data_IF_388497148156
#
_entry.id   IF_388497148156
#
_cell.length_a   1.000
_cell.length_b   1.000
_cell.length_c   1.000
_cell.angle_alpha   90.00
_cell.angle_beta   90.00
_cell.angle_gamma   90.00
#
_symmetry.space_group_name_H-M   'P 1'
#
loop_
_entity.id
_entity.type
_entity.pdbx_description
1 polymer ?
#
# COMPACT_ATOMS: atom_id res chain seq x y z
N UNK A 1 8.80 6.67 -24.40
CA UNK A 1 8.83 5.05 -23.61
C UNK A 1 8.85 5.62 -22.36
N UNK A 2 7.68 5.67 -21.56
CA UNK A 2 7.79 6.10 -20.17
C UNK A 2 8.25 4.86 -19.20
N UNK A 3 9.33 4.81 -19.01
CA UNK A 3 10.35 3.26 -17.92
C UNK A 3 9.52 3.65 -16.67
N UNK A 4 8.66 2.25 -16.38
CA UNK A 4 8.07 2.17 -15.61
C UNK A 4 8.44 1.40 -14.16
N UNK A 5 9.85 1.88 -13.76
CA UNK A 5 10.31 1.56 -12.53
C UNK A 5 9.70 2.85 -11.76
N UNK A 6 9.06 3.43 -12.12
CA UNK A 6 8.36 4.75 -11.05
C UNK A 6 7.22 4.49 -10.62
N UNK A 7 6.65 3.33 -10.68
CA UNK A 7 5.06 2.91 -10.41
C UNK A 7 5.23 2.90 -9.03
N UNK A 8 5.01 4.57 -8.50
CA UNK A 8 5.05 4.48 -7.04
C UNK A 8 4.02 3.86 -6.06
N UNK A 9 4.26 2.86 -5.55
CA UNK A 9 3.29 1.83 -4.72
C UNK A 9 3.37 1.54 -2.88
N UNK A 10 4.52 2.53 -2.91
CA UNK A 10 4.58 3.03 -1.22
C UNK A 10 5.79 4.46 -1.29
N UNK A 11 5.75 4.57 0.32
CA UNK A 11 6.88 5.61 0.22
C UNK A 11 8.13 5.14 -0.02
N UNK A 12 9.13 5.90 -0.43
CA UNK A 12 10.09 5.31 -0.45
C UNK A 12 11.42 5.56 0.49
N UNK A 13 11.97 4.24 0.34
CA UNK A 13 13.08 4.25 1.64
C UNK A 13 14.32 4.12 0.98
N UNK A 14 15.62 4.81 1.51
CA UNK A 14 16.69 5.18 1.32
C UNK A 14 17.25 3.89 2.31
N UNK A 15 18.49 2.91 1.91
CA UNK A 15 18.80 2.42 2.12
C UNK A 15 19.99 1.87 1.96
N UNK A 16 21.55 1.38 3.51
CA UNK A 16 22.52 1.32 3.15
C UNK A 16 22.30 -0.13 3.26
N UNK A 17 22.71 -0.71 2.27
CA UNK A 17 23.08 -2.54 1.55
C UNK A 17 24.27 -2.91 1.87
N UNK A 18 25.44 -3.06 2.78
CA UNK A 18 26.58 -3.45 2.74
C UNK A 18 26.78 -4.79 1.73
N UNK A 19 25.72 -5.45 1.90
CA UNK A 19 26.04 -6.87 1.09
C UNK A 19 25.84 -6.94 -0.62
N UNK A 20 25.11 -5.98 -1.51
CA UNK A 20 25.03 -5.48 -2.59
C UNK A 20 23.97 -6.70 -3.01
N UNK A 21 22.92 -6.58 -2.31
CA UNK A 21 22.02 -7.83 -2.39
C UNK A 21 20.87 -7.41 -3.81
N UNK A 22 20.89 -5.72 -3.90
CA UNK A 22 19.90 -4.94 -4.58
C UNK A 22 20.14 -3.88 -5.91
N UNK A 23 21.85 -4.03 -5.37
CA UNK A 23 22.74 -3.47 -6.89
C UNK A 23 24.07 -3.11 -6.51
N UNK A 24 25.01 -3.20 -7.36
CA UNK A 24 26.79 -2.64 -7.00
C UNK A 24 26.43 -1.46 -6.39
N UNK A 25 25.48 -0.97 -5.63
CA UNK A 25 25.72 0.20 -4.82
C UNK A 25 25.59 0.01 -3.68
N UNK A 26 26.23 1.09 -2.17
CA UNK A 26 26.04 0.93 -1.38
C UNK A 26 24.79 1.48 -0.51
N UNK A 27 24.62 2.23 -1.30
CA UNK A 27 23.17 3.02 -0.77
C UNK A 27 22.37 2.97 -2.11
N UNK A 28 20.91 2.38 -1.86
CA UNK A 28 20.25 2.67 -2.81
C UNK A 28 18.44 2.77 -2.06
N UNK A 29 17.55 2.95 -2.93
CA UNK A 29 16.31 3.30 -2.38
C UNK A 29 15.72 2.33 -3.05
N UNK A 30 14.28 2.21 -2.27
CA UNK A 30 13.34 1.03 -3.05
C UNK A 30 11.69 1.15 -1.85
N UNK A 31 10.87 0.84 -2.67
CA UNK A 31 9.49 0.69 -2.12
C UNK A 31 9.32 0.26 -0.37
N UNK A 32 9.14 1.24 0.52
CA UNK A 32 8.92 0.54 1.92
C UNK A 32 8.17 -0.64 2.25
N UNK A 33 7.22 -0.83 1.46
CA UNK A 33 6.28 -2.23 1.72
C UNK A 33 7.21 -3.57 0.99
N UNK A 34 7.80 -3.56 0.44
CA UNK A 34 8.65 -4.16 -0.56
C UNK A 34 9.58 -4.68 0.58
N UNK A 35 10.87 -4.16 0.90
CA UNK A 35 11.42 -3.73 2.21
C UNK A 35 10.97 -4.60 3.44
N UNK A 36 10.12 -4.04 3.88
CA UNK A 36 8.71 -4.72 5.14
C UNK A 36 8.93 -5.83 4.74
N UNK A 37 8.40 -6.24 3.73
CA UNK A 37 7.67 -7.65 3.34
C UNK A 37 9.14 -8.84 3.13
N UNK A 38 9.87 -8.48 2.74
CA UNK A 38 11.19 -9.59 2.50
C UNK A 38 12.66 -9.18 3.40
N UNK A 39 12.75 -8.19 3.80
CA UNK A 39 14.04 -7.80 4.51
C UNK A 39 13.72 -7.40 6.00
N UNK A 40 14.71 -7.69 6.65
CA UNK A 40 15.22 -6.80 7.94
C UNK A 40 15.77 -5.44 8.16
N UNK A 41 14.94 -4.72 8.94
CA UNK A 41 15.37 -3.43 8.79
C UNK A 41 15.97 -2.90 10.20
N UNK A 42 17.10 -1.80 9.98
CA UNK A 42 17.47 -1.29 10.98
C UNK A 42 16.00 -0.27 11.39
N UNK A 43 16.14 0.28 12.87
CA UNK A 43 15.05 1.38 13.03
C UNK A 43 15.42 2.58 11.98
N UNK A 44 14.03 3.46 11.74
CA UNK A 44 14.46 4.98 11.04
C UNK A 44 15.38 5.67 11.52
N UNK A 45 15.94 6.12 10.45
CA UNK A 45 17.21 7.36 11.23
C UNK A 45 16.71 8.93 10.54
N UNK A 46 16.84 9.60 10.85
CA UNK A 46 17.06 11.09 9.85
C UNK A 46 17.80 11.19 8.39
N UNK A 47 17.88 11.55 8.18
CA UNK A 47 19.21 11.83 6.90
C UNK A 47 20.14 12.59 7.12
N UNK A 48 20.08 13.30 7.90
CA UNK A 48 21.39 14.01 8.53
C UNK A 48 22.14 12.80 9.33
N UNK A 49 21.74 11.72 10.14
CA UNK A 49 22.33 10.66 10.48
C UNK A 49 22.50 9.95 9.69
N UNK A 50 21.83 9.20 8.86
CA UNK A 50 22.10 8.49 7.47
C UNK A 50 23.43 9.16 6.79
N UNK A 51 23.45 9.78 6.90
CA UNK A 51 25.02 10.32 5.97
C UNK A 51 25.90 10.45 7.07
N UNK A 52 26.12 11.16 8.10
CA UNK A 52 26.85 11.03 8.43
C UNK A 52 27.32 9.49 9.47
N UNK A 53 26.64 8.47 9.12
CA UNK A 53 27.02 7.35 9.33
C UNK A 53 27.45 6.37 8.34
N UNK A 54 27.07 6.65 7.45
CA UNK A 54 27.04 5.79 5.82
C UNK A 54 28.08 6.48 4.49
N UNK A 55 27.37 7.69 4.70
CA UNK A 55 28.42 8.95 3.39
C UNK A 55 27.11 9.42 3.24
N UNK A 56 27.14 10.60 2.04
CA UNK A 56 26.14 11.37 1.30
C UNK A 56 25.75 10.61 0.33
N UNK A 57 24.24 11.33 0.11
CA UNK A 57 23.74 10.39 -1.16
C UNK A 57 23.14 11.33 -1.40
N UNK A 58 22.27 11.46 -3.00
CA UNK A 58 21.85 12.04 -3.83
C UNK A 58 20.40 11.50 -3.48
N UNK A 59 20.08 10.54 -3.01
CA UNK A 59 18.80 9.24 -2.84
C UNK A 59 17.87 10.43 -1.59
N UNK A 60 16.58 10.79 -2.25
CA UNK A 60 15.64 11.44 -1.10
C UNK A 60 14.61 10.01 -0.93
N UNK A 61 14.40 10.07 0.32
CA UNK A 61 13.27 9.03 0.85
C UNK A 61 12.66 9.27 1.88
N UNK A 62 11.52 8.96 2.32
CA UNK A 62 10.81 9.07 3.61
C UNK A 62 11.55 8.36 4.69
N UNK A 63 12.74 7.62 4.56
CA UNK A 63 13.18 6.68 5.53
C UNK A 63 14.39 6.08 5.32
N UNK A 64 15.21 6.59 5.63
CA UNK A 64 16.48 6.33 6.03
C UNK A 64 17.57 5.09 6.92
N UNK A 65 17.52 4.39 6.39
CA UNK A 65 17.75 2.46 7.45
C UNK A 65 18.76 1.92 6.73
N UNK A 66 19.33 1.05 7.62
CA UNK A 66 20.16 0.24 7.31
C UNK A 66 18.93 -1.31 6.98
N UNK A 67 19.71 -1.55 5.84
CA UNK A 67 19.59 -3.24 5.64
C UNK A 67 20.45 -4.62 6.55
N UNK A 68 19.50 -5.00 7.24
CA UNK A 68 20.34 -6.07 7.98
C UNK A 68 20.27 -7.44 7.35
N UNK A 69 19.61 -7.76 6.59
CA UNK A 69 19.75 -9.29 6.13
C UNK A 69 17.81 -9.25 5.44
N UNK A 70 17.92 -10.28 4.76
CA UNK A 70 16.57 -10.97 4.22
C UNK A 70 15.64 -11.89 5.67
N UNK A 71 14.58 -11.46 5.77
CA UNK A 71 13.61 -12.09 6.94
C UNK A 71 13.65 -13.58 6.07
N UNK A 72 13.47 -14.47 6.94
CA UNK A 72 13.14 -15.85 6.96
C UNK A 72 11.93 -16.63 6.55
N UNK A 73 10.85 -15.43 6.99
CA UNK A 73 9.97 -15.71 6.29
C UNK A 73 9.15 -14.43 5.34
N UNK A 74 8.49 -14.16 4.80
CA UNK A 74 8.15 -13.22 3.65
C UNK A 74 6.83 -12.83 4.77
N UNK A 75 6.90 -11.38 5.67
CA UNK A 75 5.59 -10.63 5.94
C UNK A 75 4.57 -10.36 4.41
N UNK A 76 3.15 -10.92 4.79
CA UNK A 76 1.87 -10.18 4.07
C UNK A 76 1.57 -8.70 5.07
N UNK A 77 1.57 -8.12 3.96
CA UNK A 77 1.45 -6.48 4.51
C UNK A 77 0.38 -6.04 4.16
N UNK A 78 -1.06 -5.21 5.22
CA UNK A 78 -2.18 -5.01 4.84
C UNK A 78 -2.23 -4.03 5.72
N UNK A 79 -3.19 -3.05 4.58
CA UNK A 79 -3.81 -1.88 5.63
C UNK A 79 -5.00 -2.06 6.20
N UNK A 80 -5.06 -1.20 7.26
CA UNK A 80 -6.47 -1.56 8.12
C UNK A 80 -7.11 0.34 8.20
N UNK A 81 -7.95 0.43 7.88
CA UNK A 81 -8.92 1.92 8.09
C UNK A 81 -10.27 1.68 9.28
N UNK A 82 -10.15 2.79 10.04
CA UNK A 82 -11.01 2.67 10.91
C UNK A 82 -12.47 3.80 10.20
N UNK A 83 -12.84 3.74 9.67
CA UNK A 83 -14.17 4.44 9.10
C UNK A 83 -15.01 4.90 10.10
N UNK A 84 -15.68 6.32 10.12
CA UNK A 84 -16.06 7.16 10.53
C UNK A 84 -17.91 6.86 10.31
N UNK A 85 -17.97 6.34 9.09
CA UNK A 85 -19.10 6.34 8.08
C UNK A 85 -19.68 4.41 8.19
N UNK A 86 -20.76 4.45 7.87
CA UNK A 86 -21.53 3.38 7.21
C UNK A 86 -20.77 2.93 6.25
N UNK A 87 -20.71 1.57 6.12
CA UNK A 87 -20.21 0.79 4.81
C UNK A 87 -20.70 1.43 3.29
N UNK A 88 -22.07 1.14 3.38
CA UNK A 88 -22.87 1.93 1.94
C UNK A 88 -22.33 3.05 1.96
N UNK A 89 -22.06 4.09 3.01
CA UNK A 89 -21.48 5.57 2.78
C UNK A 89 -20.22 5.42 2.13
N UNK A 90 -19.44 5.04 2.94
CA UNK A 90 -18.27 4.51 2.83
C UNK A 90 -17.77 4.21 1.21
N UNK A 91 -18.61 3.03 0.59
CA UNK A 91 -18.44 2.39 -0.57
C UNK A 91 -18.73 3.28 -1.54
N UNK A 92 -20.03 4.45 -1.12
CA UNK A 92 -20.30 5.46 -2.27
C UNK A 92 -19.16 6.55 -2.84
N UNK A 93 -18.45 7.21 -1.24
CA UNK A 93 -17.95 8.12 -0.88
C UNK A 93 -16.07 8.17 -1.88
N UNK A 94 -15.67 6.23 -1.39
CA UNK A 94 -14.31 6.13 -1.27
C UNK A 94 -14.02 5.26 -1.89
N UNK A 95 -14.58 4.20 -2.72
CA UNK A 95 -15.06 3.61 -3.70
C UNK A 95 -15.48 3.89 -5.29
N UNK A 96 -14.38 3.15 -6.14
CA UNK A 96 -14.56 3.19 -7.38
C UNK A 96 -13.85 4.51 -8.40
N UNK A 97 -13.31 5.45 -7.80
CA UNK A 97 -12.71 6.27 -7.90
C UNK A 97 -11.19 6.88 -7.27
N UNK A 98 -10.35 7.02 -7.93
CA UNK A 98 -8.98 7.86 -7.22
C UNK A 98 -9.05 8.31 -5.98
N UNK A 99 -9.14 8.42 -4.75
CA UNK A 99 -9.24 9.25 -3.85
C UNK A 99 -7.60 9.44 -2.78
N UNK A 100 -7.65 10.52 -2.28
CA UNK A 100 -6.26 10.50 -1.41
C UNK A 100 -7.11 10.01 0.40
N UNK A 101 -6.33 9.24 1.08
CA UNK A 101 -7.40 8.81 2.49
C UNK A 101 -5.87 8.86 3.51
N UNK A 102 -6.62 9.15 4.56
CA UNK A 102 -5.36 9.14 5.99
C UNK A 102 -5.93 8.60 6.48
N UNK A 103 -4.74 8.45 7.53
CA UNK A 103 -5.42 7.02 8.57
C UNK A 103 -5.33 5.79 8.45
N UNK A 104 -4.46 5.51 7.76
CA UNK A 104 -4.21 4.04 7.20
C UNK A 104 -3.27 3.41 7.89
N UNK A 105 -3.56 2.36 8.47
CA UNK A 105 -2.75 1.63 9.77
C UNK A 105 -2.06 0.48 8.74
N UNK A 106 -0.80 0.39 8.45
CA UNK A 106 -0.21 -0.76 8.42
C UNK A 106 0.17 -1.73 9.40
N UNK A 107 -0.21 -3.38 8.86
CA UNK A 107 -0.18 -4.92 9.64
C UNK A 107 0.42 -5.65 8.97
N UNK A 108 1.18 -6.65 9.49
CA UNK A 108 1.67 -7.46 9.13
C UNK A 108 0.86 -9.18 9.62
N UNK A 109 0.58 -9.89 8.28
CA UNK A 109 0.02 -11.10 8.60
C UNK A 109 1.47 -12.52 8.35
N UNK A 110 0.82 -13.62 8.95
CA UNK A 110 1.40 -14.60 8.88
C UNK A 110 1.17 -15.30 7.35
N UNK A 111 1.46 -16.53 6.74
CA UNK A 111 0.87 -16.67 5.88
C UNK A 111 -0.13 -17.79 5.84
N UNK A 112 -0.63 -18.06 7.31
CA UNK A 112 -1.71 -18.36 7.76
C UNK A 112 -2.80 -17.84 7.43
N UNK A 113 -2.73 -16.42 7.81
CA UNK A 113 -3.50 -15.10 7.60
C UNK A 113 -3.62 -14.48 9.47
N UNK A 114 -2.62 -15.03 10.53
CA UNK A 114 -2.76 -14.41 11.95
C UNK A 114 -1.65 -12.61 11.60
N UNK A 115 -2.53 -12.35 12.58
CA UNK A 115 -1.61 -11.41 12.42
C UNK A 115 -0.44 -11.25 13.27
N UNK A 116 0.74 -10.55 12.98
CA UNK A 116 1.91 -10.58 13.60
C UNK A 116 2.28 -9.38 14.38
N UNK A 117 1.65 -9.30 15.70
CA UNK A 117 1.59 -8.30 16.56
C UNK A 117 3.55 -7.75 16.63
N UNK A 118 4.23 -6.38 16.28
CA UNK A 118 5.23 -6.22 17.23
C UNK A 118 5.90 -6.69 15.84
N UNK A 119 5.78 -7.01 14.68
CA UNK A 119 5.88 -7.53 13.24
C UNK A 119 7.00 -6.31 12.78
N UNK A 120 6.69 -5.40 12.45
CA UNK A 120 6.68 -4.14 12.36
C UNK A 120 6.84 -2.82 13.42
N UNK A 121 7.81 -1.80 13.54
CA UNK A 121 8.40 -0.90 13.92
C UNK A 121 7.32 0.07 13.85
N UNK A 122 6.71 0.74 15.27
CA UNK A 122 5.75 1.51 15.05
C UNK A 122 5.87 2.33 14.41
N UNK A 123 6.99 3.70 14.01
CA UNK A 123 7.28 4.47 13.51
C UNK A 123 7.37 4.34 11.72
N UNK A 124 6.90 3.35 11.10
CA UNK A 124 6.39 3.15 10.02
C UNK A 124 4.88 3.22 10.00
N UNK A 125 4.17 2.45 10.62
CA UNK A 125 2.85 2.52 11.08
C UNK A 125 2.50 4.13 11.22
N UNK A 126 3.00 4.35 12.12
CA UNK A 126 2.48 6.18 12.16
C UNK A 126 2.65 7.01 11.64
N UNK A 127 4.06 6.92 10.68
CA UNK A 127 4.42 7.57 9.36
C UNK A 127 3.43 7.83 8.11
N UNK A 128 3.15 5.88 7.87
CA UNK A 128 2.23 6.06 6.90
C UNK A 128 0.45 6.62 7.63
N UNK A 129 -0.11 6.47 8.82
CA UNK A 129 -1.18 6.71 9.28
C UNK A 129 -1.16 8.41 9.35
N UNK A 130 -0.33 9.16 9.50
CA UNK A 130 -0.40 10.46 9.36
C UNK A 130 -0.82 10.92 7.90
N UNK A 131 -0.37 10.51 6.73
CA UNK A 131 0.22 10.30 5.29
C UNK A 131 -1.29 10.17 4.78
N UNK A 132 -1.83 11.49 3.95
CA UNK A 132 -2.92 10.76 2.75
C UNK A 132 -2.16 10.47 1.71
N UNK A 133 -2.74 8.97 1.77
CA UNK A 133 -2.08 7.93 0.31
C UNK A 133 -2.95 8.15 -0.25
N UNK A 134 -2.47 8.77 -1.73
CA UNK A 134 -3.49 7.98 -2.88
C UNK A 134 -4.15 7.04 -3.31
N UNK A 135 -4.97 6.35 -3.31
CA UNK A 135 -5.28 5.24 -3.99
C UNK A 135 -6.85 4.83 -4.74
N UNK A 136 -6.80 3.73 -5.16
CA UNK A 136 -8.38 3.36 -5.72
C UNK A 136 -8.43 2.04 -4.60
N UNK A 137 -9.49 2.68 -4.26
CA UNK A 137 -10.19 0.86 -3.50
C UNK A 137 -11.71 0.57 -4.39
N UNK A 138 -11.34 -0.66 -4.15
CA UNK A 138 -12.10 -1.71 -5.05
C UNK A 138 -12.99 -2.35 -3.76
N UNK A 139 -14.25 -2.69 -3.89
CA UNK A 139 -15.00 -3.48 -3.05
C UNK A 139 -14.84 -4.78 -3.13
N UNK A 140 -15.22 -4.91 -2.49
CA UNK A 140 -15.68 -7.10 -2.57
C UNK A 140 -15.81 -7.47 -4.19
N UNK A 141 -17.07 -6.84 -4.05
CA UNK A 141 -18.11 -8.09 -5.22
C UNK A 141 -17.50 -7.27 -6.66
N UNK A 142 -16.55 -6.45 -6.52
CA UNK A 142 -15.74 -5.95 -7.80
C UNK A 142 -14.18 -6.38 -8.21
N UNK A 143 -13.20 -7.48 -7.12
CA UNK A 143 -12.62 -7.65 -6.95
C UNK A 143 -11.89 -8.44 -8.32
N UNK A 144 -12.95 -9.24 -8.81
CA UNK A 144 -13.09 -9.95 -9.70
C UNK A 144 -12.72 -9.06 -11.15
N UNK A 145 -13.65 -7.98 -10.95
CA UNK A 145 -12.78 -7.34 -12.39
C UNK A 145 -11.70 -6.35 -12.31
N UNK A 146 -11.17 -6.39 -11.06
CA UNK A 146 -9.32 -5.62 -10.72
C UNK A 146 -8.76 -6.55 -11.18
N UNK A 147 -9.12 -7.70 -10.52
CA UNK A 147 -8.08 -8.95 -10.84
C UNK A 147 -8.11 -9.32 -12.83
N UNK A 148 -9.38 -9.40 -13.51
CA UNK A 148 -9.05 -9.42 -14.85
C UNK A 148 -8.44 -8.66 -15.29
N UNK A 149 -8.39 -6.92 -15.05
CA UNK A 149 -8.15 -5.80 -16.00
C UNK A 149 -6.77 -5.56 -15.66
N UNK A 150 -5.97 -6.27 -14.29
CA UNK A 150 -4.67 -6.28 -13.93
C UNK A 150 -4.02 -6.96 -14.10
N UNK A 151 -4.31 -8.18 -15.03
CA UNK A 151 -3.75 -9.47 -15.45
C UNK A 151 -2.71 -9.13 -16.45
N UNK A 152 -1.34 -9.52 -15.77
CA UNK A 152 -0.17 -9.03 -16.81
C UNK A 152 0.19 -7.75 -17.24
N UNK A 153 -0.36 -6.79 -15.78
CA UNK A 153 0.81 -5.43 -16.11
C UNK A 153 1.23 -5.65 -14.39
N UNK A 154 1.71 -4.76 -14.04
CA UNK A 154 3.10 -4.45 -13.00
C UNK A 154 2.35 -3.89 -12.01
N UNK A 155 0.98 -3.71 -11.86
CA UNK A 155 -0.05 -3.24 -10.80
C UNK A 155 -0.13 -4.25 -9.44
N UNK A 156 0.24 -3.86 -8.54
CA UNK A 156 -0.04 -5.07 -7.82
C UNK A 156 -1.17 -4.35 -6.42
N UNK A 157 -2.70 -5.27 -6.22
CA UNK A 157 -3.57 -4.38 -5.18
C UNK A 157 -3.30 -5.25 -3.79
N UNK A 158 -3.83 -4.08 -2.74
CA UNK A 158 -3.28 -4.61 -1.89
C UNK A 158 -4.38 -5.17 -0.90
N UNK A 159 -4.53 -5.83 -0.06
CA UNK A 159 -5.72 -5.99 1.17
C UNK A 159 -5.94 -4.62 1.73
N UNK A 160 -7.35 -3.83 2.10
CA UNK A 160 -7.49 -2.79 2.77
C UNK A 160 -8.71 -3.92 3.55
N UNK A 161 -8.31 -4.07 5.00
CA UNK A 161 -9.43 -4.06 5.97
C UNK A 161 -10.54 -2.87 6.29
N UNK A 162 -11.52 -2.57 6.36
CA UNK A 162 -12.74 -1.70 7.23
C UNK A 162 -13.00 -2.26 7.96
N UNK A 163 -13.08 -1.25 8.92
CA UNK A 163 -14.10 -1.62 10.29
C UNK A 163 -15.07 0.09 10.77
N UNK A 164 -15.65 -0.36 10.84
CA UNK A 164 -17.27 0.14 10.77
C UNK A 164 -18.08 0.69 11.97
N UNK A 165 -18.55 1.81 11.99
CA UNK A 165 -19.22 2.36 13.38
C UNK A 165 -19.94 0.98 14.19
N UNK A 166 -20.42 -0.35 13.37
CA UNK A 166 -21.41 -0.72 14.12
C UNK A 166 -20.85 -1.70 15.09
N UNK A 167 -19.44 -1.92 14.40
CA UNK A 167 -18.28 -2.78 14.88
C UNK A 167 -18.49 -4.49 13.33
N UNK A 168 -18.90 -4.06 12.99
CA UNK A 168 -18.57 -4.67 11.04
C UNK A 168 -17.33 -4.72 10.61
N UNK A 169 -16.69 -5.51 10.49
CA UNK A 169 -14.91 -5.94 9.83
C UNK A 169 -14.77 -6.70 8.24
N UNK A 170 -14.55 -5.26 7.69
CA UNK A 170 -14.80 -5.89 6.19
C UNK A 170 -13.69 -6.69 5.37
N UNK A 171 -12.85 -7.77 5.19
CA UNK A 171 -11.37 -7.91 4.96
C UNK A 171 -11.35 -8.09 3.40
N UNK A 172 -12.62 -7.61 2.77
CA UNK A 172 -12.75 -7.78 1.62
C UNK A 172 -12.18 -7.20 0.38
N UNK A 173 -12.00 -5.73 0.45
CA UNK A 173 -11.22 -4.60 0.05
C UNK A 173 -10.03 -5.16 -0.98
N UNK A 174 -10.36 -4.23 -1.86
CA UNK A 174 -8.67 -4.40 -2.43
C UNK A 174 -8.09 -2.97 -2.24
N UNK A 175 -7.16 -2.30 -2.63
CA UNK A 175 -6.56 -1.32 -2.50
C UNK A 175 -5.22 -1.17 -3.89
N UNK A 176 -5.15 -0.12 -4.89
CA UNK A 176 -4.20 0.07 -5.47
C UNK A 176 -3.53 1.28 -5.39
N UNK A 177 -2.69 1.63 -4.86
CA UNK A 177 -2.29 2.88 -4.41
C UNK A 177 -1.02 3.24 -5.18
N UNK A 178 -0.94 5.33 -5.03
CA UNK A 178 0.20 5.95 -5.03
C UNK A 178 -0.26 6.20 -7.04
N UNK A 179 0.40 6.30 -8.14
CA UNK A 179 0.27 6.39 -9.51
C UNK A 179 -0.81 5.34 -10.01
N UNK A 180 -0.32 4.07 -9.65
CA UNK A 180 -1.45 3.12 -10.18
C UNK A 180 -2.41 3.03 -9.68
N UNK A 181 -3.10 3.75 -9.15
CA UNK A 181 -4.55 4.05 -8.49
C UNK A 181 -5.06 4.59 -9.93
N UNK A 182 -4.26 5.37 -10.55
CA UNK A 182 -4.84 6.23 -11.69
C UNK A 182 -5.06 5.50 -12.76
N UNK A 183 -3.93 4.41 -12.52
CA UNK A 183 -3.76 3.75 -13.95
C UNK A 183 -4.74 2.74 -13.95
N UNK A 184 -5.12 1.38 -12.70
CA UNK A 184 -6.07 1.30 -12.61
C UNK A 184 -7.15 1.67 -12.85
N UNK A 185 -7.44 2.63 -12.22
CA UNK A 185 -9.01 3.06 -12.55
C UNK A 185 -9.49 3.35 -13.76
N UNK A 186 -8.40 4.19 -14.67
CA UNK A 186 -8.72 4.06 -16.04
C UNK A 186 -9.25 3.01 -16.83
N UNK A 187 -8.62 1.80 -16.69
CA UNK A 187 -8.66 0.40 -16.92
C UNK A 187 -9.78 -0.16 -16.34
N UNK A 188 -10.91 0.24 -15.30
CA UNK A 188 -11.97 0.20 -14.58
C UNK A 188 -12.79 0.94 -14.75
N UNK A 189 -12.93 2.17 -15.67
CA UNK A 189 -13.56 3.13 -15.88
C UNK A 189 -15.20 2.65 -16.24
N UNK A 190 -14.94 2.05 -17.55
CA UNK A 190 -16.24 1.48 -17.65
C UNK A 190 -16.56 0.20 -17.20
N UNK A 191 -16.34 -0.79 -16.04
CA UNK A 191 -16.85 -1.29 -15.50
C UNK A 191 -17.43 -0.67 -14.31
N UNK A 192 -16.81 0.69 -13.71
CA UNK A 192 -17.88 1.04 -12.13
C UNK A 192 -18.80 1.63 -13.15
N UNK A 193 -19.00 2.80 -14.06
CA UNK A 193 -20.25 3.24 -14.98
C UNK A 193 -21.21 2.41 -15.20
N UNK A 194 -20.84 1.03 -15.62
CA UNK A 194 -21.83 -0.14 -16.16
C UNK A 194 -22.21 -0.50 -14.22
N UNK A 195 -21.78 -0.78 -13.42
CA UNK A 195 -22.45 -1.15 -12.30
C UNK A 195 -23.11 0.03 -11.42
N UNK A 196 -22.70 1.19 -11.55
CA UNK A 196 -23.64 2.17 -10.70
C UNK A 196 -25.13 2.45 -12.00
N UNK A 197 -25.04 2.38 -12.89
CA UNK A 197 -25.99 2.20 -13.91
C UNK A 197 -27.36 1.26 -13.34
N UNK A 198 -26.81 0.20 -13.36
CA UNK A 198 -27.53 -1.46 -12.66
C UNK A 198 -28.20 -1.04 -11.48
N UNK A 199 -27.60 -0.15 -10.47
CA UNK A 199 -27.94 -0.25 -9.11
C UNK A 199 -29.09 0.96 -9.06
N UNK A 200 -28.67 1.91 -9.90
CA UNK A 200 -30.00 2.96 -10.19
C UNK A 200 -31.02 2.43 -10.76
N UNK A 201 -31.09 1.35 -11.50
CA UNK A 201 -32.34 0.73 -12.25
C UNK A 201 -33.16 0.05 -11.23
N UNK A 202 -32.13 -0.62 -10.38
CA UNK A 202 -32.80 -1.33 -9.44
C UNK A 202 -33.97 -1.10 -8.30
N UNK A 203 -33.34 0.32 -8.10
CA UNK A 203 -34.77 1.49 -7.27
C UNK A 203 -35.66 1.41 -8.14
N UNK A 204 -36.40 1.32 -9.05
CA UNK A 204 -37.38 1.48 -9.16
C UNK A 204 -38.68 -0.37 -8.85
N UNK A 205 -39.32 0.30 -7.48
CA UNK A 205 -40.59 -0.53 -7.51
C UNK A 205 -41.66 0.08 -6.53
#
# INVERSE_FOLDING_TARGET
LFAFRDSFQGPTVVFYDPQHIFSSETINAYDLFHLLSHYRLSLPMSRRQFEDQFGETPLRGRFYVRLLGPRDSRLFLELVYESEEPQEEFERRWCGAPVALKGLRLQARSPEGGVMAGALDQRYVEALTEQYIPMLIVPPDSVGALIARLRGTDLWARRLTVRFPDGLVEEGYKVVLGTGAFHAHAELQGYFHMRDRLKSEAIIL
#
